data_IF_505381437858
#
_entry.id   IF_505381437858
#
_cell.length_a   1.000
_cell.length_b   1.000
_cell.length_c   1.000
_cell.angle_alpha   90.00
_cell.angle_beta   90.00
_cell.angle_gamma   90.00
#
_symmetry.space_group_name_H-M   'P 1'
#
loop_
_entity.id
_entity.type
_entity.pdbx_description
1 polymer ?
#
# COMPACT_ATOMS: atom_id res chain seq x y z
N UNK A 1 1.57 -0.43 -6.12
CA UNK A 1 0.71 -1.03 -4.22
C UNK A 1 -0.86 -0.97 -4.38
N UNK A 2 -1.05 0.45 -5.11
CA UNK A 2 -2.46 0.28 -5.34
C UNK A 2 -3.75 -0.89 -5.71
N UNK A 3 -2.90 -1.44 -6.83
CA UNK A 3 -3.70 -2.43 -7.39
C UNK A 3 -3.29 -3.47 -6.60
N UNK A 4 -2.73 -3.84 -5.69
CA UNK A 4 -2.55 -5.20 -4.74
C UNK A 4 -3.49 -4.89 -3.73
N UNK A 5 -3.32 -3.67 -2.72
CA UNK A 5 -4.33 -3.53 -1.83
C UNK A 5 -6.11 -3.48 -2.02
N UNK A 6 -6.36 -2.69 -3.51
CA UNK A 6 -7.59 -2.96 -4.31
C UNK A 6 -7.88 -3.82 -4.18
N UNK A 7 -7.08 -5.24 -4.99
CA UNK A 7 -7.30 -6.32 -4.80
C UNK A 7 -8.10 -7.11 -3.68
N UNK A 8 -7.38 -6.81 -2.34
CA UNK A 8 -7.41 -7.53 -1.32
C UNK A 8 -9.10 -6.86 -0.79
N UNK A 9 -9.66 -5.43 -1.29
CA UNK A 9 -10.66 -5.20 -1.08
C UNK A 9 -12.27 -5.60 -1.54
N UNK A 10 -11.79 -5.93 -2.98
CA UNK A 10 -12.81 -6.03 -3.61
C UNK A 10 -13.37 -7.63 -4.16
N UNK A 11 -11.75 -8.64 -3.81
CA UNK A 11 -12.12 -9.60 -4.35
C UNK A 11 -11.49 -10.58 -3.06
N UNK A 12 -10.44 -10.49 -2.61
CA UNK A 12 -9.81 -11.67 -1.59
C UNK A 12 -10.41 -11.41 -0.47
N UNK A 13 -11.06 -10.68 0.52
CA UNK A 13 -11.65 -10.34 1.52
C UNK A 13 -12.73 -10.82 1.43
N UNK A 14 -13.38 -9.70 0.63
CA UNK A 14 -15.39 -10.67 0.09
C UNK A 14 -15.01 -12.03 -0.01
N UNK A 15 -14.32 -12.74 -0.76
CA UNK A 15 -14.57 -14.18 -1.23
C UNK A 15 -13.64 -15.14 0.16
N UNK A 16 -13.35 -14.41 0.76
CA UNK A 16 -12.47 -15.02 1.99
C UNK A 16 -14.11 -15.35 3.63
N UNK A 17 -14.78 -13.93 3.34
CA UNK A 17 -15.19 -13.75 3.93
C UNK A 17 -16.88 -14.68 3.78
N UNK A 18 -17.15 -15.64 2.61
CA UNK A 18 -18.25 -16.53 2.60
C UNK A 18 -17.39 -18.29 3.01
N UNK A 19 -16.41 -18.15 3.50
CA UNK A 19 -15.73 -19.27 3.85
C UNK A 19 -16.01 -19.86 5.28
N UNK A 20 -15.38 -20.68 5.52
CA UNK A 20 -15.45 -21.16 7.02
C UNK A 20 -14.70 -20.44 7.89
N UNK A 21 -14.74 -20.06 9.37
CA UNK A 21 -13.64 -19.04 9.55
C UNK A 21 -12.07 -20.59 10.06
N UNK A 22 -12.06 -21.49 9.58
CA UNK A 22 -10.69 -22.03 9.91
C UNK A 22 -9.85 -22.00 8.54
N UNK A 23 -11.11 -21.78 7.15
CA UNK A 23 -10.61 -21.75 6.06
C UNK A 23 -9.90 -20.00 5.65
N UNK A 24 -10.84 -19.37 6.13
CA UNK A 24 -10.59 -18.25 6.33
C UNK A 24 -8.93 -17.52 7.30
N UNK A 25 -8.69 -18.19 8.67
CA UNK A 25 -7.84 -18.04 9.15
C UNK A 25 -6.77 -18.39 8.52
N UNK A 26 -6.85 -19.92 8.33
CA UNK A 26 -5.60 -20.67 7.85
C UNK A 26 -5.01 -19.79 6.19
N UNK A 27 -5.83 -19.30 5.44
CA UNK A 27 -5.85 -18.87 4.13
C UNK A 27 -4.87 -17.59 4.69
N UNK A 28 -5.66 -16.37 5.56
CA UNK A 28 -4.74 -15.36 5.94
C UNK A 28 -3.39 -15.06 6.86
N UNK A 29 -3.20 -16.53 6.98
CA UNK A 29 -1.97 -16.54 7.84
C UNK A 29 -1.23 -17.09 6.40
N UNK A 30 -1.36 -18.01 5.99
CA UNK A 30 -0.31 -18.35 4.87
C UNK A 30 -0.17 -16.66 3.42
N UNK A 31 -0.83 -15.82 3.38
CA UNK A 31 -1.12 -14.81 2.60
C UNK A 31 -0.10 -13.83 3.61
N UNK A 32 -0.50 -13.75 4.82
CA UNK A 32 0.19 -12.87 5.43
C UNK A 32 2.09 -13.21 5.86
N UNK A 33 1.83 -14.84 5.80
CA UNK A 33 3.42 -15.51 6.15
C UNK A 33 4.23 -15.23 4.56
N UNK A 34 3.29 -15.26 3.18
CA UNK A 34 4.25 -14.62 2.14
C UNK A 34 4.29 -13.37 1.87
N UNK A 35 3.63 -12.59 2.32
CA UNK A 35 3.73 -10.77 1.83
C UNK A 35 4.83 -10.51 2.66
N UNK A 36 4.49 -10.91 4.37
CA UNK A 36 5.54 -9.93 5.41
C UNK A 36 7.13 -10.99 4.99
N UNK A 37 6.98 -12.14 4.70
CA UNK A 37 8.43 -12.90 4.96
C UNK A 37 9.22 -12.68 3.63
N UNK A 38 8.21 -11.77 2.94
CA UNK A 38 8.89 -11.74 1.17
C UNK A 38 9.92 -10.04 1.09
N UNK A 39 11.17 -10.49 0.66
CA UNK A 39 12.15 -9.41 0.69
C UNK A 39 11.94 -9.11 -0.59
N UNK A 40 11.30 -9.18 -1.64
CA UNK A 40 11.06 -8.80 -2.85
C UNK A 40 9.86 -7.57 -2.57
N UNK A 41 8.97 -8.23 -1.87
CA UNK A 41 7.78 -7.62 -1.43
C UNK A 41 8.43 -5.89 -1.04
N UNK A 42 8.61 -6.32 0.48
CA UNK A 42 9.77 -5.08 1.25
C UNK A 42 10.40 -4.20 0.43
N UNK A 43 11.94 -4.68 -0.48
CA UNK A 43 11.91 -4.04 -1.28
C UNK A 43 11.26 -3.02 -2.55
N UNK A 44 10.69 -3.71 -3.03
CA UNK A 44 9.20 -2.53 -4.16
C UNK A 44 8.55 -1.96 -3.42
N UNK A 45 8.48 -1.93 -1.78
CA UNK A 45 7.54 -0.85 -1.07
C UNK A 45 8.28 -0.14 -0.71
N UNK A 46 9.45 -0.41 -0.08
CA UNK A 46 10.43 0.78 0.22
C UNK A 46 10.74 1.84 -0.77
N UNK A 47 10.94 0.52 -1.94
CA UNK A 47 11.66 1.58 -2.86
C UNK A 47 11.34 2.80 -3.72
N UNK A 48 9.49 1.75 -3.39
CA UNK A 48 8.68 2.77 -4.00
C UNK A 48 8.65 4.54 -3.47
N UNK A 49 8.55 4.04 -2.49
CA UNK A 49 8.60 5.98 -1.48
C UNK A 49 9.63 6.14 -1.86
N UNK A 50 11.15 5.81 -1.95
CA UNK A 50 12.73 6.08 -1.72
C UNK A 50 12.77 6.38 -2.97
N UNK A 51 12.15 6.34 -4.49
CA UNK A 51 12.19 7.24 -5.72
C UNK A 51 11.20 8.23 -5.79
N UNK A 52 9.81 7.84 -5.16
CA UNK A 52 9.29 9.27 -5.02
C UNK A 52 9.74 10.45 -4.48
N UNK A 53 10.03 10.09 -2.70
CA UNK A 53 11.31 11.36 -2.45
C UNK A 53 12.10 12.14 -3.38
N UNK A 54 13.07 11.01 -3.94
CA UNK A 54 14.65 11.26 -4.46
C UNK A 54 13.38 12.28 -5.49
N UNK A 55 12.42 12.05 -6.71
CA UNK A 55 11.82 12.54 -7.33
C UNK A 55 11.29 14.15 -6.49
N UNK A 56 10.70 14.25 -6.05
CA UNK A 56 10.44 15.31 -5.25
C UNK A 56 11.61 16.30 -4.70
N UNK A 57 12.82 15.63 -4.24
CA UNK A 57 14.10 16.56 -3.98
C UNK A 57 14.92 16.72 -5.52
N UNK A 58 14.82 16.18 -6.54
CA UNK A 58 15.50 16.56 -7.61
C UNK A 58 14.45 17.36 -8.48
N UNK A 59 12.66 17.18 -8.40
CA UNK A 59 11.75 18.63 -9.04
C UNK A 59 12.29 19.91 -8.26
N UNK A 60 12.25 20.13 -6.78
CA UNK A 60 12.36 21.35 -5.90
C UNK A 60 13.74 21.73 -6.46
N UNK A 61 14.72 21.02 -6.16
CA UNK A 61 16.07 21.39 -6.59
C UNK A 61 16.31 22.32 -8.13
N UNK A 62 15.50 22.31 -8.81
CA UNK A 62 15.71 22.62 -10.34
C UNK A 62 14.79 23.34 -10.01
N UNK A 63 13.92 24.00 -9.03
CA UNK A 63 13.05 25.08 -8.74
C UNK A 63 11.69 24.42 -9.41
N UNK A 64 11.25 23.35 -10.15
CA UNK A 64 9.92 23.00 -10.36
C UNK A 64 9.21 22.84 -9.98
N UNK A 65 8.77 24.02 -9.39
CA UNK A 65 7.44 24.05 -8.24
C UNK A 65 6.23 22.76 -8.32
N UNK A 66 5.79 23.37 -9.50
CA UNK A 66 4.38 22.75 -10.24
C UNK A 66 4.23 21.32 -10.03
N UNK A 67 6.12 21.05 -10.50
CA UNK A 67 5.90 19.17 -10.61
C UNK A 67 6.08 18.96 -8.88
N UNK A 68 7.34 19.44 -8.07
CA UNK A 68 7.65 19.05 -6.57
C UNK A 68 6.47 18.87 -5.74
N UNK A 69 5.25 20.14 -6.07
CA UNK A 69 4.06 19.62 -5.00
C UNK A 69 3.11 18.23 -5.02
N UNK A 70 3.14 17.87 -5.99
CA UNK A 70 2.18 16.89 -6.24
C UNK A 70 3.30 15.87 -6.49
N UNK A 71 4.47 15.22 -6.24
CA UNK A 71 5.83 14.77 -5.95
C UNK A 71 5.47 14.09 -4.18
N UNK A 72 5.41 15.64 -3.66
CA UNK A 72 5.61 15.31 -2.03
C UNK A 72 4.24 15.07 -1.54
N UNK A 73 3.14 15.18 -1.97
CA UNK A 73 1.92 14.69 -2.35
C UNK A 73 1.59 13.28 -2.19
N UNK A 74 2.03 12.72 -3.38
CA UNK A 74 2.14 11.77 -3.53
C UNK A 74 3.14 10.96 -2.54
N UNK A 75 4.64 11.42 -1.99
CA UNK A 75 5.00 11.07 -0.79
C UNK A 75 4.78 10.58 0.11
N UNK A 76 3.70 11.83 0.60
CA UNK A 76 3.12 12.07 2.26
C UNK A 76 2.15 10.88 2.16
N UNK A 77 1.33 10.57 1.17
CA UNK A 77 0.49 9.77 1.19
C UNK A 77 0.84 8.04 0.86
N UNK A 78 1.93 7.79 0.27
CA UNK A 78 2.76 6.23 0.31
C UNK A 78 3.44 6.45 2.36
N UNK A 79 3.67 7.03 2.57
CA UNK A 79 4.53 7.40 3.88
C UNK A 79 3.51 7.02 5.26
N UNK A 80 2.28 7.38 5.07
CA UNK A 80 0.87 7.11 5.72
C UNK A 80 0.41 5.35 5.61
N UNK A 81 0.84 5.16 4.53
CA UNK A 81 0.60 4.09 3.91
C UNK A 81 1.46 2.83 4.73
N UNK A 82 2.91 3.57 4.73
CA UNK A 82 4.10 2.49 5.14
C UNK A 82 3.98 2.47 7.05
N UNK A 83 3.87 3.76 7.29
CA UNK A 83 3.54 3.65 8.91
C UNK A 83 2.13 2.94 9.62
N UNK A 84 1.11 2.65 8.51
CA UNK A 84 -0.19 2.03 8.72
C UNK A 84 0.21 0.88 8.55
N UNK A 85 1.23 0.29 7.37
CA UNK A 85 1.42 -1.28 7.51
C UNK A 85 2.79 -1.46 8.77
N UNK A 86 3.31 -0.91 9.08
CA UNK A 86 4.02 -1.28 10.42
C UNK A 86 3.78 -1.18 11.24
N UNK A 87 2.83 -0.22 11.90
CA UNK A 87 2.28 0.20 12.93
C UNK A 87 0.85 -0.56 13.38
N UNK A 88 0.00 -1.06 12.23
CA UNK A 88 -1.23 -1.82 12.58
C UNK A 88 -1.27 -3.05 11.56
N UNK A 89 -0.76 -3.36 10.79
CA UNK A 89 -1.44 -4.63 9.80
C UNK A 89 -0.32 -5.36 9.88
N UNK A 90 1.18 -5.18 10.35
CA UNK A 90 2.39 -6.06 10.76
C UNK A 90 2.04 -6.50 12.44
N UNK A 91 1.98 -6.14 13.04
CA UNK A 91 1.10 -6.33 14.45
C UNK A 91 0.25 -7.61 14.74
N UNK A 92 -1.07 -6.80 13.46
CA UNK A 92 -2.52 -7.95 13.59
C UNK A 92 -2.26 -9.01 12.70
N UNK A 93 -1.19 -8.96 11.71
CA UNK A 93 -0.77 -10.28 11.19
C UNK A 93 -0.01 -11.05 11.59
N UNK A 94 0.68 -10.58 12.63
CA UNK A 94 1.90 -11.13 13.70
C UNK A 94 0.84 -12.28 14.84
N UNK A 95 -0.23 -11.40 15.28
CA UNK A 95 -1.04 -11.90 16.40
C UNK A 95 -2.13 -13.41 15.77
N UNK A 96 -2.50 -12.70 14.33
CA UNK A 96 -3.55 -14.06 13.78
C UNK A 96 -2.35 -15.55 13.26
N UNK A 97 -0.98 -15.26 13.34
CA UNK A 97 -0.01 -16.16 13.00
C UNK A 97 0.24 -16.64 14.40
N UNK A 98 0.34 -16.80 15.53
CA UNK A 98 0.32 -16.63 16.94
C UNK A 98 -0.78 -17.69 17.06
N UNK A 99 -2.15 -17.75 17.16
CA UNK A 99 -2.84 -18.88 16.89
C UNK A 99 -2.18 -20.08 16.51
N UNK A 100 -1.53 -20.31 15.69
CA UNK A 100 -0.70 -21.29 15.66
C UNK A 100 -1.61 -22.14 14.44
N UNK A 101 -2.39 -23.53 14.78
CA UNK A 101 -2.79 -24.73 14.16
C UNK A 101 -4.63 -24.02 14.45
N UNK A 102 -4.81 -23.80 13.47
CA UNK A 102 -6.46 -23.01 13.12
C UNK A 102 -7.39 -24.40 13.95
N UNK A 103 -6.66 -25.55 13.54
CA UNK A 103 -7.62 -27.04 14.26
C UNK A 103 -7.55 -27.17 15.54
N UNK A 104 -7.25 -26.11 16.43
CA UNK A 104 -6.98 -26.35 17.88
C UNK A 104 -7.65 -25.25 18.34
N UNK A 105 -7.83 -23.98 18.13
CA UNK A 105 -8.31 -22.98 18.30
C UNK A 105 -9.67 -22.79 19.32
N UNK A 106 -10.07 -22.47 20.14
CA UNK A 106 -11.61 -22.14 20.60
C UNK A 106 -11.71 -20.86 20.44
N UNK A 107 -13.03 -20.66 20.25
CA UNK A 107 -13.88 -19.45 20.17
C UNK A 107 -13.06 -18.97 18.46
N UNK A 108 -12.31 -19.10 17.58
CA UNK A 108 -11.97 -18.76 16.39
C UNK A 108 -12.67 -18.22 15.46
N UNK A 109 -14.36 -17.64 15.79
CA UNK A 109 -15.05 -16.83 15.46
C UNK A 109 -15.08 -15.31 16.06
N UNK A 110 -14.56 -15.34 16.86
CA UNK A 110 -14.37 -14.36 17.88
C UNK A 110 -13.08 -13.52 17.39
N UNK A 111 -12.08 -14.07 17.46
CA UNK A 111 -11.05 -13.59 17.31
C UNK A 111 -10.90 -13.01 15.38
N UNK A 112 -11.43 -14.24 14.31
CA UNK A 112 -11.58 -13.53 13.17
C UNK A 112 -12.76 -12.26 13.02
N UNK A 113 -13.71 -12.21 13.88
CA UNK A 113 -14.17 -11.21 13.49
C UNK A 113 -13.64 -9.99 14.18
N UNK A 114 -13.16 -10.23 15.06
CA UNK A 114 -11.86 -8.78 15.72
C UNK A 114 -11.11 -8.44 14.70
N UNK A 115 -10.27 -9.56 14.33
CA UNK A 115 -9.11 -9.48 13.25
C UNK A 115 -10.12 -8.63 12.18
N UNK A 116 -11.15 -9.16 11.40
CA UNK A 116 -11.57 -8.41 10.39
C UNK A 116 -12.44 -6.96 10.43
N UNK A 117 -12.61 -6.28 11.36
CA UNK A 117 -13.38 -5.32 11.83
C UNK A 117 -11.93 -4.25 11.88
N UNK A 118 -10.81 -4.44 12.31
CA UNK A 118 -9.77 -3.53 12.11
C UNK A 118 -9.11 -3.92 10.62
N UNK A 119 -8.65 -4.87 10.31
CA UNK A 119 -7.69 -5.54 9.01
C UNK A 119 -8.56 -4.80 7.94
N UNK A 120 -9.98 -5.27 7.42
CA UNK A 120 -10.84 -4.69 6.22
C UNK A 120 -10.47 -3.10 6.11
N UNK A 121 -10.92 -2.69 7.09
CA UNK A 121 -10.99 -0.60 6.77
C UNK A 121 -9.32 -0.29 6.40
N UNK A 122 -8.69 -1.06 7.93
CA UNK A 122 -7.00 -0.83 7.55
C UNK A 122 -6.30 -0.29 6.33
N UNK A 123 -6.98 -1.81 5.47
CA UNK A 123 -6.53 -2.03 3.99
C UNK A 123 -7.65 -1.13 3.03
N UNK A 124 -8.67 -0.47 3.14
CA UNK A 124 -9.27 0.00 2.43
C UNK A 124 -8.58 1.48 2.22
N UNK A 125 -8.32 1.85 3.67
CA UNK A 125 -7.45 3.21 4.26
C UNK A 125 -6.06 3.36 3.05
N UNK A 126 -5.77 1.90 3.25
CA UNK A 126 -4.40 1.85 2.38
C UNK A 126 -4.44 2.05 0.87
N UNK A 127 -5.28 1.38 0.27
CA UNK A 127 -5.82 1.30 -0.72
C UNK A 127 -5.84 2.73 -1.16
N UNK A 128 -6.77 3.64 -0.48
CA UNK A 128 -7.40 5.30 -0.57
C UNK A 128 -6.34 5.68 -0.79
N UNK A 129 -5.16 6.04 0.41
CA UNK A 129 -3.81 6.47 0.28
C UNK A 129 -2.89 6.34 -0.99
N UNK A 130 -2.81 5.04 -1.22
CA UNK A 130 -2.68 3.99 -2.36
C UNK A 130 -2.55 5.25 -4.14
N UNK A 131 -4.01 5.09 -3.81
CA UNK A 131 -4.55 5.85 -5.60
C UNK A 131 -4.32 7.59 -5.43
N UNK A 132 -4.58 7.99 -3.76
CA UNK A 132 -4.33 9.34 -3.65
C UNK A 132 -2.57 9.68 -4.29
N UNK A 133 -1.88 8.74 -3.82
CA UNK A 133 -0.10 8.83 -4.33
C UNK A 133 -0.32 8.59 -5.58
N UNK A 134 -0.61 7.20 -6.43
CA UNK A 134 -0.66 7.55 -7.69
C UNK A 134 -1.11 8.52 -8.94
N UNK A 135 -2.44 8.93 -8.45
CA UNK A 135 -3.01 10.30 -9.19
C UNK A 135 -1.71 11.40 -8.79
N UNK A 136 -1.42 11.58 -7.80
CA UNK A 136 -0.70 13.34 -7.22
C UNK A 136 0.55 12.52 -8.27
N UNK A 137 1.09 11.17 -8.26
CA UNK A 137 2.65 10.80 -9.18
C UNK A 137 2.03 11.15 -10.48
N UNK A 138 0.78 10.55 -11.41
CA UNK A 138 0.18 10.75 -12.43
C UNK A 138 0.23 12.62 -12.87
N UNK A 139 -0.33 13.23 -11.80
CA UNK A 139 -0.04 14.56 -12.05
C UNK A 139 1.28 15.55 -12.26
N UNK A 140 2.41 14.45 -11.50
CA UNK A 140 3.52 14.96 -11.65
C UNK A 140 3.90 14.75 -12.98
N UNK A 141 4.18 13.92 -13.15
CA UNK A 141 3.69 13.33 -14.84
C UNK A 141 3.68 14.65 -16.17
N UNK A 142 2.50 14.75 -15.98
CA UNK A 142 1.70 15.59 -16.86
C UNK A 142 2.48 16.93 -16.77
N UNK A 143 2.26 17.26 -15.83
CA UNK A 143 3.06 19.01 -15.95
C UNK A 143 4.51 18.57 -15.63
N UNK A 144 5.11 17.66 -15.60
CA UNK A 144 6.94 17.64 -16.44
C UNK A 144 6.71 17.51 -17.82
N UNK A 145 6.22 16.08 -18.48
CA UNK A 145 6.23 17.21 -20.08
C UNK A 145 5.42 18.15 -20.61
N UNK A 146 4.90 18.75 -20.02
CA UNK A 146 4.15 20.27 -20.39
C UNK A 146 4.90 20.93 -20.17
N UNK A 147 6.08 20.92 -18.96
CA UNK A 147 6.99 22.15 -19.15
C UNK A 147 8.50 21.62 -19.77
N UNK A 148 8.00 20.53 -20.07
CA UNK A 148 9.40 19.95 -21.18
C UNK A 148 9.41 20.30 -22.94
N UNK A 149 7.80 20.40 -23.10
CA UNK A 149 7.68 20.44 -24.53
C UNK A 149 7.72 21.90 -25.00
N UNK A 150 7.65 23.20 -24.08
CA UNK A 150 7.70 24.62 -24.51
C UNK A 150 9.39 24.78 -24.76
N UNK A 151 10.48 23.90 -25.00
CA UNK A 151 11.31 24.30 -25.14
C UNK A 151 11.53 24.51 -27.07
N UNK A 152 11.55 25.74 -27.96
CA UNK A 152 12.07 25.64 -29.00
C UNK A 152 13.46 25.00 -29.56
N UNK A 153 13.03 24.44 -30.54
CA UNK A 153 14.13 24.34 -31.73
C UNK A 153 15.33 25.33 -31.87
N UNK A 154 16.63 25.17 -31.76
CA UNK A 154 17.72 25.98 -32.36
C UNK A 154 17.15 26.89 -33.48
N UNK A 155 17.65 27.44 -34.06
CA UNK A 155 17.28 28.16 -35.09
C UNK A 155 18.47 26.98 -36.27
N UNK A 156 17.96 26.71 -37.70
CA UNK A 156 18.26 25.77 -38.69
C UNK A 156 19.25 26.22 -39.47
#
# INVERSE_FOLDING_TARGET
MAGLFFSYDISVMPGLAELDDRTYAAAMQRFNAVIDGSALFGMVFLATLGCTVASAVLAFRKKRLTVAVPLVVAAVCYLLVLVITVAVSLPLNAELAELGSTATAKDLTAVIEDFKSVWVPVNVVRTVLCVLSLGALCSAVLRYGRATATVPLPPV
#
